data_IF_038971278398
#
_entry.id   IF_038971278398
#
_cell.length_a   1.000
_cell.length_b   1.000
_cell.length_c   1.000
_cell.angle_alpha   90.00
_cell.angle_beta   90.00
_cell.angle_gamma   90.00
#
_symmetry.space_group_name_H-M   'P 1'
#
loop_
_entity.id
_entity.type
_entity.pdbx_description
1 polymer ?
#
# COMPACT_ATOMS: atom_id res chain seq x y z
N UNK A 1 -17.04 15.23 -0.69
CA UNK A 1 -15.22 14.16 -0.56
C UNK A 1 -14.04 15.01 -0.97
N UNK A 2 -13.59 15.79 0.63
CA UNK A 2 -12.51 16.22 0.50
C UNK A 2 -11.42 15.68 -0.52
N UNK A 3 -10.32 16.53 -0.73
CA UNK A 3 -9.26 15.74 -1.03
C UNK A 3 -8.14 15.24 -0.36
N UNK A 4 -8.19 14.41 -0.57
CA UNK A 4 -6.84 13.51 0.50
C UNK A 4 -5.82 13.83 0.39
N UNK A 5 -5.41 14.76 -1.01
CA UNK A 5 -3.84 15.34 -1.33
C UNK A 5 -3.84 16.94 -0.42
N UNK A 6 -4.46 17.65 -0.30
CA UNK A 6 -4.55 18.28 0.88
C UNK A 6 -4.64 18.24 1.78
N UNK A 7 -5.87 16.99 2.58
CA UNK A 7 -5.30 16.95 3.80
C UNK A 7 -3.93 16.74 4.06
N UNK A 8 -3.20 15.38 3.30
CA UNK A 8 -2.14 15.31 3.72
C UNK A 8 -0.89 16.25 3.45
N UNK A 9 -0.92 17.39 2.51
CA UNK A 9 -0.09 18.19 2.44
C UNK A 9 -0.48 19.41 3.32
N UNK A 10 -1.37 19.68 3.55
CA UNK A 10 -1.79 20.70 4.23
C UNK A 10 -2.64 20.61 5.07
N UNK A 11 -2.38 19.60 6.20
CA UNK A 11 -2.98 18.87 7.25
C UNK A 11 -3.67 19.89 8.32
N UNK A 12 -2.71 20.87 9.19
CA UNK A 12 -3.10 21.46 9.95
C UNK A 12 -4.29 22.94 9.22
N UNK A 13 -3.19 23.13 8.59
CA UNK A 13 -4.71 24.55 7.65
C UNK A 13 -6.19 23.70 7.29
N UNK A 14 -6.40 22.43 6.51
CA UNK A 14 -7.39 21.79 6.46
C UNK A 14 -8.21 21.22 7.85
N UNK A 15 -7.29 21.02 8.79
CA UNK A 15 -7.92 20.36 10.46
C UNK A 15 -8.68 21.53 10.59
N UNK A 16 -8.01 23.13 10.87
CA UNK A 16 -8.57 24.27 11.08
C UNK A 16 -9.81 24.69 10.45
N UNK A 17 -9.77 24.31 9.09
CA UNK A 17 -11.25 24.91 8.29
C UNK A 17 -11.86 23.83 8.20
N UNK A 18 -11.86 22.47 8.67
CA UNK A 18 -12.74 21.45 8.81
C UNK A 18 -13.01 21.33 10.36
N UNK A 19 -12.75 21.71 11.22
CA UNK A 19 -13.11 22.36 12.72
C UNK A 19 -14.03 22.68 13.03
N UNK A 20 -13.83 24.25 11.95
CA UNK A 20 -14.73 25.66 11.79
C UNK A 20 -16.27 24.78 11.77
N UNK A 21 -15.98 23.76 10.89
CA UNK A 21 -17.63 22.85 10.56
C UNK A 21 -18.01 21.81 11.38
N UNK A 22 -16.98 21.61 12.60
CA UNK A 22 -17.58 20.79 13.37
C UNK A 22 -16.84 19.07 13.07
N UNK A 23 -16.01 19.28 11.86
CA UNK A 23 -15.39 17.52 11.84
C UNK A 23 -14.21 17.42 12.85
N UNK A 24 -14.22 16.57 13.99
CA UNK A 24 -13.38 15.93 14.56
C UNK A 24 -12.31 15.96 14.22
N UNK A 25 -11.37 16.45 14.87
CA UNK A 25 -9.60 16.00 14.47
C UNK A 25 -9.32 14.62 14.46
N UNK A 26 -9.57 13.76 15.28
CA UNK A 26 -9.34 12.43 15.26
C UNK A 26 -9.97 12.00 13.91
N UNK A 27 -11.25 12.30 13.32
CA UNK A 27 -11.94 11.65 12.04
C UNK A 27 -10.36 12.19 10.87
N UNK A 28 -10.04 13.53 10.75
CA UNK A 28 -8.71 13.93 9.92
C UNK A 28 -7.43 12.91 10.28
N UNK A 29 -7.03 13.10 11.54
CA UNK A 29 -5.92 11.24 11.78
C UNK A 29 -6.20 10.60 11.02
N UNK A 30 -7.14 9.57 11.68
CA UNK A 30 -7.53 8.56 10.98
C UNK A 30 -7.56 8.41 9.38
N UNK A 31 -7.68 9.38 8.76
CA UNK A 31 -7.78 9.44 7.24
C UNK A 31 -6.60 9.90 6.64
N UNK A 32 -5.59 10.75 7.49
CA UNK A 32 -4.11 10.48 7.17
C UNK A 32 -3.49 9.51 7.40
N UNK A 33 -3.66 8.81 8.53
CA UNK A 33 -2.87 7.76 8.97
C UNK A 33 -3.02 6.29 7.40
N UNK A 34 -4.95 6.47 7.30
CA UNK A 34 -5.11 5.45 6.44
C UNK A 34 -4.26 5.97 5.09
N UNK A 35 -4.21 7.11 4.42
CA UNK A 35 -3.59 7.38 3.51
C UNK A 35 -2.04 7.19 3.48
N UNK A 36 -1.38 6.88 4.47
CA UNK A 36 -0.07 6.59 4.72
C UNK A 36 0.06 4.88 4.83
N UNK A 37 -0.65 4.75 4.98
CA UNK A 37 -0.62 3.03 4.76
C UNK A 37 -1.05 2.57 3.79
N UNK A 38 -1.71 3.30 3.25
CA UNK A 38 -2.05 2.51 1.63
C UNK A 38 -1.02 3.35 0.39
N UNK A 39 -0.24 3.82 0.75
CA UNK A 39 1.01 4.76 0.24
C UNK A 39 2.01 3.58 -0.10
N UNK A 40 2.32 3.11 1.74
CA UNK A 40 3.23 2.30 2.25
C UNK A 40 3.04 1.16 1.45
N UNK A 41 2.02 0.38 1.52
CA UNK A 41 1.79 -0.99 0.83
C UNK A 41 1.78 -1.31 -0.55
N UNK A 42 0.86 0.18 -1.30
CA UNK A 42 1.59 0.08 -2.58
C UNK A 42 3.12 0.14 -3.20
N UNK A 43 3.40 0.41 -2.64
CA UNK A 43 5.67 0.65 -2.35
C UNK A 43 6.13 -0.37 -1.58
N UNK A 44 5.55 -1.07 -1.18
CA UNK A 44 5.91 -2.36 -1.07
C UNK A 44 5.48 -3.01 -2.00
N UNK A 45 4.58 -3.28 -2.55
CA UNK A 45 3.95 -4.27 -3.47
C UNK A 45 4.74 -4.19 -4.64
N UNK A 46 4.92 -2.78 -5.17
CA UNK A 46 5.56 -2.59 -6.16
C UNK A 46 7.48 -2.65 -6.52
N UNK A 47 7.92 -2.79 -4.96
CA UNK A 47 8.61 -3.73 -4.55
C UNK A 47 8.98 -4.66 -4.80
N UNK A 48 8.12 -5.61 -4.46
CA UNK A 48 7.99 -7.24 -4.27
C UNK A 48 7.91 -7.54 -6.06
N UNK A 49 7.03 -6.97 -6.40
CA UNK A 49 7.19 -7.28 -8.12
C UNK A 49 8.45 -7.24 -8.63
N UNK A 50 9.15 -5.87 -8.40
CA UNK A 50 10.44 -5.75 -8.96
C UNK A 50 11.22 -6.95 -8.55
N UNK A 51 11.16 -7.33 -7.44
CA UNK A 51 12.01 -8.24 -6.83
C UNK A 51 11.81 -9.72 -7.67
N UNK A 52 10.15 -10.00 -7.64
CA UNK A 52 9.86 -11.36 -8.07
C UNK A 52 9.85 -11.12 -10.27
N UNK A 53 9.63 -9.93 -10.60
CA UNK A 53 10.69 -9.80 -12.02
C UNK A 53 12.04 -10.42 -12.16
N UNK A 54 13.03 -9.41 -11.25
CA UNK A 54 14.37 -9.84 -11.31
C UNK A 54 14.47 -11.11 -10.81
N UNK A 55 14.07 -12.28 -10.38
CA UNK A 55 14.41 -13.16 -9.69
C UNK A 55 13.67 -14.20 -10.65
N UNK A 56 12.85 -13.80 -10.87
CA UNK A 56 12.91 -15.18 -12.27
C UNK A 56 13.29 -14.94 -13.88
N UNK A 57 14.22 -13.58 -14.23
CA UNK A 57 14.85 -13.81 -14.90
C UNK A 57 16.22 -14.72 -14.46
N UNK A 58 16.89 -14.61 -13.62
CA UNK A 58 17.97 -15.37 -12.73
C UNK A 58 17.32 -17.13 -12.96
N UNK A 59 16.45 -17.49 -12.03
CA UNK A 59 15.99 -18.27 -11.98
C UNK A 59 15.79 -19.16 -13.70
N UNK A 60 15.75 -18.51 -14.58
CA UNK A 60 15.53 -19.09 -16.19
C UNK A 60 17.19 -18.99 -16.23
N UNK A 61 17.81 -18.23 -16.32
CA UNK A 61 19.41 -18.78 -16.75
C UNK A 61 19.95 -19.62 -15.83
N UNK A 62 19.68 -19.42 -14.32
CA UNK A 62 20.13 -20.95 -13.43
C UNK A 62 19.78 -22.63 -14.25
N UNK A 63 18.95 -22.25 -14.29
CA UNK A 63 17.57 -23.28 -15.28
C UNK A 63 17.95 -23.78 -16.37
N UNK A 64 18.06 -23.14 -17.07
CA UNK A 64 18.87 -23.36 -18.41
C UNK A 64 20.39 -23.75 -18.59
N UNK A 65 21.38 -23.30 -17.59
CA UNK A 65 22.49 -23.73 -17.49
C UNK A 65 22.47 -25.00 -16.52
N UNK A 66 21.70 -25.91 -16.24
CA UNK A 66 21.35 -27.42 -15.72
C UNK A 66 21.11 -26.73 -13.85
N UNK A 67 21.16 -25.71 -13.67
CA UNK A 67 21.46 -25.72 -12.17
C UNK A 67 20.37 -25.69 -10.97
N UNK A 68 20.42 -25.97 -9.57
CA UNK A 68 18.95 -25.81 -8.96
C UNK A 68 18.24 -24.80 -8.68
N UNK A 69 16.77 -24.73 -9.01
CA UNK A 69 16.39 -23.79 -8.38
C UNK A 69 14.99 -23.43 -7.98
N UNK A 70 15.00 -25.14 -6.82
CA UNK A 70 14.34 -25.08 -6.01
C UNK A 70 13.84 -24.19 -4.94
N UNK A 71 14.81 -23.68 -3.97
CA UNK A 71 15.03 -22.79 -3.31
C UNK A 71 14.29 -20.91 -4.15
N UNK A 72 14.68 -21.11 -5.11
CA UNK A 72 14.62 -19.81 -5.84
C UNK A 72 13.13 -19.49 -5.92
N UNK A 73 13.05 -21.08 -6.37
CA UNK A 73 11.53 -21.04 -6.69
C UNK A 73 10.33 -20.70 -5.11
N UNK A 74 10.98 -21.55 -4.25
CA UNK A 74 9.99 -21.09 -3.13
C UNK A 74 10.36 -19.61 -2.30
N UNK A 75 11.60 -19.05 -2.56
CA UNK A 75 11.17 -17.84 -1.74
C UNK A 75 10.43 -16.95 -3.40
N UNK A 76 10.34 -17.21 -4.18
CA UNK A 76 9.38 -16.49 -5.17
C UNK A 76 7.62 -16.55 -5.38
N UNK A 77 7.45 -18.26 -4.68
CA UNK A 77 5.98 -18.57 -4.16
C UNK A 77 5.48 -17.56 -3.10
N UNK A 78 6.40 -17.34 -2.31
CA UNK A 78 6.05 -16.91 -0.60
C UNK A 78 6.15 -15.19 -1.06
N UNK A 79 7.17 -14.71 -2.11
CA UNK A 79 7.09 -13.27 -2.38
C UNK A 79 5.02 -12.99 -3.38
N UNK A 80 5.17 -13.93 -3.55
CA UNK A 80 3.26 -14.02 -4.86
C UNK A 80 2.46 -14.08 -3.62
N UNK A 81 2.48 -14.60 -2.33
CA UNK A 81 1.37 -14.94 -1.22
C UNK A 81 2.09 -13.48 -0.48
N UNK A 82 2.91 -12.76 -0.03
CA UNK A 82 2.61 -11.72 0.50
C UNK A 82 2.34 -10.74 -0.45
N UNK A 83 2.74 -10.99 -1.95
CA UNK A 83 2.04 -9.73 -2.77
C UNK A 83 0.64 -9.60 -2.73
N UNK A 84 -0.03 -11.22 -2.84
CA UNK A 84 -1.43 -11.24 -2.59
C UNK A 84 -2.19 -11.14 -1.39
N UNK A 85 -1.33 -10.98 0.16
CA UNK A 85 -2.01 -10.33 1.24
C UNK A 85 -1.86 -9.19 1.11
N UNK A 86 -1.22 -8.31 0.68
CA UNK A 86 -0.89 -6.40 0.51
C UNK A 86 -2.05 -6.72 -0.45
N UNK A 87 -2.26 -6.67 -1.46
CA UNK A 87 -3.63 -6.24 -1.95
C UNK A 87 -5.09 -6.65 -1.84
N UNK A 88 -5.18 -7.42 -0.55
CA UNK A 88 -6.41 -7.43 0.46
C UNK A 88 -6.30 -6.10 1.26
N UNK A 89 -4.76 -6.51 2.48
CA UNK A 89 -5.02 -5.31 3.09
C UNK A 89 -5.01 -3.65 2.48
N UNK A 90 -4.77 -3.62 1.16
CA UNK A 90 -4.53 -2.09 0.49
C UNK A 90 -6.57 -2.43 -0.33
N UNK A 91 -7.16 -3.30 -0.56
CA UNK A 91 -8.46 -3.11 -0.49
C UNK A 91 -9.48 -2.62 1.26
N UNK A 92 -8.78 -3.60 1.43
CA UNK A 92 -9.68 -2.77 3.40
C UNK A 92 -9.11 -1.43 3.29
N UNK A 93 -7.94 -0.99 3.56
CA UNK A 93 -7.34 0.46 3.78
C UNK A 93 -8.13 1.30 2.84
N UNK A 94 -8.29 0.66 1.88
CA UNK A 94 -9.14 1.77 0.65
C UNK A 94 -10.45 1.86 1.20
N UNK A 95 -11.17 0.99 1.09
CA UNK A 95 -12.26 0.99 2.16
C UNK A 95 -12.85 2.05 3.20
N UNK A 96 -11.68 1.73 4.06
CA UNK A 96 -11.48 2.61 4.90
C UNK A 96 -11.43 3.52 5.00
N UNK A 97 -10.66 4.32 4.20
CA UNK A 97 -10.02 5.50 4.09
C UNK A 97 -11.20 6.34 2.54
N UNK A 98 -12.10 5.61 2.45
CA UNK A 98 -13.61 5.93 1.58
C UNK A 98 -14.41 6.36 2.41
N UNK A 99 -14.82 5.12 3.22
CA UNK A 99 -15.89 5.35 4.49
C UNK A 99 -15.55 6.90 5.23
N UNK A 100 -14.19 7.28 5.68
CA UNK A 100 -13.68 7.97 6.34
C UNK A 100 -13.88 9.32 5.88
N UNK A 101 -13.27 9.62 4.44
CA UNK A 101 -13.87 10.67 3.40
C UNK A 101 -15.39 11.19 3.65
N UNK A 102 -15.80 9.72 3.58
CA UNK A 102 -17.75 10.16 3.42
C UNK A 102 -18.28 10.72 4.58
N UNK A 103 -17.29 10.81 5.54
CA UNK A 103 -17.99 11.37 7.17
C UNK A 103 -17.23 12.49 7.50
N UNK A 104 -16.40 12.85 6.47
CA UNK A 104 -15.80 14.42 7.12
C UNK A 104 -16.52 15.52 5.52
#
# INVERSE_FOLDING_TARGET
>A
MIDIKKLRDEFDATAAELGRRGVEIEKLQKARDLDAKRRALIAETETLKAKRNAASKEIGKIAASGGDIAAAKDEMRKVGDRIAEIDKELAQVDHDLRETLLMI
#
